data_IF_806548821573
#
_entry.id   IF_806548821573
#
_cell.length_a   1.000
_cell.length_b   1.000
_cell.length_c   1.000
_cell.angle_alpha   90.00
_cell.angle_beta   90.00
_cell.angle_gamma   90.00
#
_symmetry.space_group_name_H-M   'P 1'
#
loop_
_entity.id
_entity.type
_entity.pdbx_description
1 polymer ?
#
# COMPACT_ATOMS: atom_id res chain seq x y z
N UNK A 1 4.05 35.88 33.26
CA UNK A 1 2.90 35.48 34.24
C UNK A 1 1.43 35.24 33.54
N UNK A 2 0.74 34.64 34.13
CA UNK A 2 -0.59 33.57 33.48
C UNK A 2 -0.63 32.14 32.29
N UNK A 3 -0.27 31.39 32.47
CA UNK A 3 -1.87 30.34 33.02
C UNK A 3 -2.57 29.95 31.70
N UNK A 4 -2.85 28.70 30.97
CA UNK A 4 -2.96 27.85 31.27
C UNK A 4 -4.43 27.28 31.69
N UNK A 5 -4.48 26.54 30.17
CA UNK A 5 -6.02 25.85 29.95
C UNK A 5 -5.70 24.27 29.52
N UNK A 6 -6.36 23.56 30.27
CA UNK A 6 -6.72 22.17 30.26
C UNK A 6 -8.06 21.91 29.86
N UNK A 7 -8.65 21.54 29.28
CA UNK A 7 -10.22 20.84 29.28
C UNK A 7 -9.76 19.51 28.79
N UNK A 8 -10.13 18.67 29.50
CA UNK A 8 -11.63 17.47 30.18
C UNK A 8 -12.26 17.67 29.14
N UNK A 9 -12.58 16.30 28.90
CA UNK A 9 -13.73 15.58 28.06
C UNK A 9 -14.22 14.48 28.59
N UNK A 10 -15.69 15.14 28.77
CA UNK A 10 -16.96 14.93 30.19
C UNK A 10 -17.34 13.43 29.15
N UNK A 11 -17.60 12.06 29.89
CA UNK A 11 -18.38 11.61 29.43
C UNK A 11 -20.18 11.50 29.45
N UNK A 12 -20.81 11.32 28.62
CA UNK A 12 -21.92 10.72 28.73
C UNK A 12 -22.63 9.48 28.76
N UNK A 13 -22.94 8.77 29.34
CA UNK A 13 -23.77 7.42 28.89
C UNK A 13 -25.94 8.04 29.12
N UNK A 14 -25.95 7.47 28.39
CA UNK A 14 -27.78 7.56 27.99
C UNK A 14 -28.48 6.75 27.47
N UNK A 15 -28.56 5.84 28.56
CA UNK A 15 -29.78 5.03 28.41
C UNK A 15 -31.20 5.63 28.26
N UNK A 16 -31.84 4.75 27.18
CA UNK A 16 -33.45 5.34 27.41
C UNK A 16 -34.22 3.94 27.66
N UNK A 17 -34.97 3.64 28.46
CA UNK A 17 -36.04 2.47 28.52
C UNK A 17 -36.94 3.23 28.37
N UNK A 18 -38.12 2.90 27.60
CA UNK A 18 -39.87 3.36 27.65
C UNK A 18 -40.86 2.39 27.87
N UNK A 19 -41.39 2.09 29.04
CA UNK A 19 -42.67 1.24 28.90
C UNK A 19 -43.54 1.79 29.73
N UNK A 20 -45.05 1.46 29.17
CA UNK A 20 -45.99 1.83 29.70
C UNK A 20 -46.81 1.21 28.92
N UNK A 21 -47.24 -0.57 29.15
CA UNK A 21 -48.46 -0.29 30.23
C UNK A 21 -49.77 -0.02 29.24
N UNK A 22 -51.34 -1.05 29.72
CA UNK A 22 -51.61 -1.58 30.62
C UNK A 22 -52.76 -2.64 30.00
N UNK A 23 -52.86 -3.61 30.60
CA UNK A 23 -53.99 -4.53 31.05
C UNK A 23 -55.08 -5.30 30.32
N UNK A 24 -56.19 -5.78 30.61
CA UNK A 24 -56.41 -7.23 30.28
C UNK A 24 -58.09 -7.95 30.05
N UNK A 25 -58.24 -9.03 30.20
CA UNK A 25 -59.67 -9.97 30.12
C UNK A 25 -59.88 -10.14 28.66
N UNK A 26 -60.16 -11.92 28.26
CA UNK A 26 -60.37 -13.14 28.88
C UNK A 26 -59.97 -13.57 28.50
N UNK A 27 -60.50 -15.44 28.97
CA UNK A 27 -59.78 -16.76 28.96
C UNK A 27 -60.41 -17.82 27.86
N UNK A 28 -59.59 -19.15 27.43
CA UNK A 28 -59.90 -19.94 27.26
C UNK A 28 -59.71 -20.76 25.48
N UNK A 29 -58.82 -21.97 25.79
CA UNK A 29 -59.19 -22.61 24.10
C UNK A 29 -57.94 -23.31 24.13
N UNK A 30 -57.17 -24.16 24.67
CA UNK A 30 -55.98 -25.05 23.76
C UNK A 30 -56.55 -25.89 22.90
N UNK A 31 -55.48 -25.68 21.52
CA UNK A 31 -55.74 -26.64 20.85
C UNK A 31 -54.13 -26.34 19.71
N UNK A 32 -53.76 -27.85 20.31
CA UNK A 32 -51.88 -28.20 19.64
C UNK A 32 -52.29 -27.29 18.27
N UNK A 33 -51.34 -26.23 17.74
CA UNK A 33 -51.30 -26.38 16.30
C UNK A 33 -49.54 -26.60 15.77
N UNK A 34 -49.98 -27.67 14.77
CA UNK A 34 -48.00 -28.39 15.15
C UNK A 34 -46.79 -27.62 15.18
N UNK A 35 -46.16 -27.89 15.84
CA UNK A 35 -44.48 -27.52 15.76
C UNK A 35 -43.81 -27.04 13.97
N UNK A 36 -44.38 -26.10 13.47
CA UNK A 36 -43.39 -26.11 12.47
C UNK A 36 -42.18 -25.31 13.35
N UNK A 37 -41.51 -26.21 12.64
CA UNK A 37 -39.62 -26.14 12.69
C UNK A 37 -39.23 -24.98 11.82
N UNK A 38 -39.30 -23.67 11.92
CA UNK A 38 -39.18 -22.44 11.51
C UNK A 38 -37.51 -22.76 11.36
N UNK A 39 -37.36 -23.13 10.26
CA UNK A 39 -36.22 -23.31 9.93
C UNK A 39 -35.48 -21.90 10.23
N UNK A 40 -33.99 -22.37 10.74
CA UNK A 40 -32.94 -21.55 11.19
C UNK A 40 -32.75 -20.99 9.73
N UNK A 41 -32.32 -19.52 9.55
CA UNK A 41 -31.70 -19.26 8.10
C UNK A 41 -30.37 -19.99 8.38
N UNK A 42 -30.32 -20.36 7.39
CA UNK A 42 -28.77 -20.98 6.72
C UNK A 42 -27.67 -20.16 7.81
N UNK A 43 -26.67 -20.98 8.24
CA UNK A 43 -25.33 -20.25 8.33
C UNK A 43 -24.72 -19.42 7.51
N UNK A 44 -24.67 -17.73 7.97
CA UNK A 44 -23.85 -16.85 7.46
C UNK A 44 -22.63 -17.70 6.43
N UNK A 45 -22.35 -17.93 5.34
CA UNK A 45 -21.23 -18.25 4.30
C UNK A 45 -19.93 -17.88 5.02
N UNK A 46 -19.12 -18.98 5.26
CA UNK A 46 -17.72 -18.16 6.08
C UNK A 46 -17.49 -16.61 5.08
N UNK A 47 -16.97 -15.58 6.05
CA UNK A 47 -16.27 -14.73 5.07
C UNK A 47 -15.22 -15.13 4.63
N UNK A 48 -14.97 -14.71 2.91
CA UNK A 48 -14.21 -15.41 2.39
C UNK A 48 -12.53 -14.76 2.96
N UNK A 49 -11.48 -15.02 2.88
CA UNK A 49 -10.08 -14.91 2.98
C UNK A 49 -9.40 -13.78 2.08
N UNK A 50 -8.55 -12.90 2.18
CA UNK A 50 -8.67 -11.85 1.57
C UNK A 50 -7.72 -12.62 -0.35
N UNK A 51 -7.45 -13.56 0.26
CA UNK A 51 -6.42 -14.76 -0.56
C UNK A 51 -8.03 -15.20 -1.67
N UNK A 52 -8.88 -15.84 -0.96
CA UNK A 52 -9.81 -16.08 -1.67
C UNK A 52 -10.44 -15.03 -2.70
N UNK A 53 -10.84 -13.82 -1.89
CA UNK A 53 -11.31 -12.93 -2.50
C UNK A 53 -10.64 -12.27 -4.35
N UNK A 54 -9.26 -12.48 -3.71
CA UNK A 54 -8.17 -12.28 -4.92
C UNK A 54 -8.56 -12.88 -5.98
N UNK A 55 -8.40 -14.07 -5.84
CA UNK A 55 -8.15 -15.78 -6.98
C UNK A 55 -9.99 -15.43 -7.58
N UNK A 56 -10.59 -15.42 -6.61
CA UNK A 56 -11.71 -15.51 -7.18
C UNK A 56 -11.94 -14.38 -8.61
N UNK A 57 -11.61 -13.06 -8.12
CA UNK A 57 -11.66 -11.46 -8.70
C UNK A 57 -10.65 -11.55 -9.98
N UNK A 58 -9.20 -12.22 -9.73
CA UNK A 58 -8.58 -12.49 -11.07
C UNK A 58 -8.41 -12.85 -12.07
N UNK A 59 -9.65 -14.22 -11.19
CA UNK A 59 -9.99 -15.29 -12.63
C UNK A 59 -11.40 -14.69 -13.90
N UNK A 60 -12.11 -13.51 -13.11
CA UNK A 60 -12.54 -12.27 -14.26
C UNK A 60 -11.53 -11.66 -15.06
N UNK A 61 -10.35 -11.17 -14.61
CA UNK A 61 -10.05 -10.32 -15.78
C UNK A 61 -9.14 -11.06 -17.27
N UNK A 62 -9.75 -11.99 -17.33
CA UNK A 62 -9.04 -12.83 -19.14
C UNK A 62 -7.94 -12.77 -19.12
N UNK A 63 -6.94 -12.69 -18.18
CA UNK A 63 -5.28 -12.50 -18.25
C UNK A 63 -4.73 -13.81 -18.86
N UNK A 64 -4.08 -13.47 -20.10
CA UNK A 64 -3.51 -14.58 -20.71
C UNK A 64 -2.48 -14.82 -19.97
N UNK A 65 -2.03 -16.12 -19.55
CA UNK A 65 -1.14 -16.47 -18.54
C UNK A 65 0.30 -16.56 -19.79
N UNK A 66 1.30 -16.14 -19.66
CA UNK A 66 2.69 -16.19 -19.83
C UNK A 66 3.52 -17.36 -19.26
N UNK A 67 3.90 -18.16 -19.51
CA UNK A 67 4.77 -18.81 -19.05
C UNK A 67 6.10 -18.78 -19.47
N UNK A 68 6.61 -18.12 -20.32
CA UNK A 68 7.98 -17.46 -20.27
C UNK A 68 8.01 -16.49 -18.94
N UNK A 69 6.89 -15.50 -18.86
CA UNK A 69 6.64 -14.65 -17.50
C UNK A 69 7.49 -15.13 -16.13
N UNK A 70 6.70 -16.23 -16.08
CA UNK A 70 6.69 -17.22 -14.89
C UNK A 70 8.25 -18.04 -14.27
N UNK A 71 8.80 -18.23 -15.79
CA UNK A 71 10.07 -19.16 -15.71
C UNK A 71 11.05 -18.27 -15.29
N UNK A 72 10.57 -16.82 -16.15
CA UNK A 72 12.29 -15.60 -15.81
C UNK A 72 11.81 -15.16 -14.35
N UNK A 73 10.96 -14.90 -13.77
CA UNK A 73 10.67 -14.52 -12.29
C UNK A 73 11.05 -16.01 -10.86
N UNK A 74 10.80 -17.20 -11.63
CA UNK A 74 10.97 -18.32 -11.05
C UNK A 74 12.74 -17.83 -10.96
N UNK A 75 13.07 -18.37 -11.89
CA UNK A 75 15.17 -18.67 -12.21
C UNK A 75 15.37 -16.90 -11.48
N UNK A 76 15.46 -16.07 -11.36
CA UNK A 76 15.86 -15.15 -10.94
C UNK A 76 15.86 -15.18 -9.39
N UNK A 77 14.65 -15.33 -8.84
CA UNK A 77 14.10 -16.08 -7.62
C UNK A 77 14.96 -17.10 -6.66
N UNK A 78 15.58 -17.99 -7.87
CA UNK A 78 16.13 -19.09 -7.33
C UNK A 78 17.26 -18.46 -7.27
N UNK A 79 18.12 -17.84 -8.10
CA UNK A 79 19.67 -17.06 -7.85
C UNK A 79 19.74 -16.22 -7.12
N UNK A 80 18.48 -15.43 -6.45
CA UNK A 80 17.83 -14.72 -5.42
C UNK A 80 17.70 -14.50 -4.48
N UNK A 81 17.60 -15.59 -3.76
CA UNK A 81 16.18 -16.05 -2.59
C UNK A 81 16.60 -14.87 -1.55
N UNK A 82 15.43 -15.00 -0.72
CA UNK A 82 15.01 -13.73 0.05
C UNK A 82 16.54 -14.20 1.65
N UNK A 83 17.59 -13.46 1.91
CA UNK A 83 18.10 -13.54 3.10
C UNK A 83 18.18 -12.96 4.33
N UNK A 84 17.69 -13.56 5.44
CA UNK A 84 17.67 -12.92 6.87
C UNK A 84 18.92 -12.69 7.50
N UNK A 85 19.54 -11.19 7.81
CA UNK A 85 20.24 -10.82 8.31
C UNK A 85 19.82 -9.65 9.60
N UNK A 86 20.94 -10.23 10.71
CA UNK A 86 20.44 -9.69 12.26
C UNK A 86 21.04 -8.10 12.05
N UNK A 87 22.28 -8.50 11.39
CA UNK A 87 23.28 -7.06 11.08
C UNK A 87 23.35 -7.07 9.84
N UNK A 88 23.98 -5.93 9.22
CA UNK A 88 24.34 -5.62 7.73
C UNK A 88 25.27 -4.58 7.77
N UNK A 89 26.12 -5.59 6.68
CA UNK A 89 27.45 -5.25 6.35
C UNK A 89 27.58 -4.40 4.82
N UNK A 90 28.84 -3.83 5.00
CA UNK A 90 28.73 -3.21 3.44
C UNK A 90 28.62 -4.02 2.32
N UNK A 91 29.19 -5.10 2.64
CA UNK A 91 29.12 -6.38 1.72
C UNK A 91 27.45 -6.96 1.56
N UNK A 92 26.96 -6.68 2.24
CA UNK A 92 25.07 -6.83 2.57
C UNK A 92 24.82 -5.76 1.27
N UNK A 93 25.15 -4.32 1.58
CA UNK A 93 24.31 -3.29 0.63
C UNK A 93 24.84 -3.83 -0.57
N UNK A 94 26.33 -4.29 -1.08
CA UNK A 94 26.50 -4.78 -2.36
C UNK A 94 25.69 -5.69 -2.94
N UNK A 95 25.55 -6.80 -2.22
CA UNK A 95 24.86 -7.78 -2.53
C UNK A 95 23.08 -7.23 -2.94
N UNK A 96 22.56 -6.03 -2.26
CA UNK A 96 21.66 -5.54 -2.31
C UNK A 96 21.49 -5.24 -3.53
N UNK A 97 22.25 -4.02 -3.81
CA UNK A 97 22.46 -3.37 -4.99
C UNK A 97 22.59 -4.26 -6.44
N UNK A 98 23.08 -5.15 -6.30
CA UNK A 98 22.93 -6.46 -7.44
C UNK A 98 21.54 -7.41 -7.32
N UNK A 99 20.74 -7.23 -6.15
CA UNK A 99 19.14 -7.79 -6.57
C UNK A 99 18.45 -6.86 -6.55
N UNK A 100 18.77 -5.69 -6.49
CA UNK A 100 18.26 -5.09 -6.97
C UNK A 100 17.87 -4.59 -8.32
N UNK A 101 19.23 -4.50 -8.99
CA UNK A 101 19.77 -4.81 -10.92
C UNK A 101 18.67 -6.16 -11.05
N UNK A 102 18.97 -6.83 -10.71
CA UNK A 102 18.33 -7.98 -10.78
C UNK A 102 16.63 -8.30 -11.39
N UNK A 103 16.17 -7.35 -9.95
CA UNK A 103 14.63 -7.16 -9.96
C UNK A 103 14.02 -6.25 -10.73
N UNK A 104 14.81 -5.30 -11.15
CA UNK A 104 14.82 -3.65 -12.36
C UNK A 104 14.98 -5.00 -13.56
N UNK A 105 15.93 -4.93 -13.78
CA UNK A 105 16.15 -5.88 -15.57
C UNK A 105 14.86 -6.45 -15.66
N UNK A 106 14.29 -7.13 -14.74
CA UNK A 106 13.10 -8.58 -14.92
C UNK A 106 11.67 -7.59 -15.34
N UNK A 107 11.83 -6.42 -14.39
CA UNK A 107 10.54 -5.60 -14.61
C UNK A 107 10.63 -4.85 -15.93
N UNK A 108 11.55 -4.48 -16.52
CA UNK A 108 11.58 -4.09 -17.85
C UNK A 108 11.13 -5.12 -18.79
N UNK A 109 11.39 -6.59 -18.51
CA UNK A 109 11.12 -7.45 -19.78
C UNK A 109 9.71 -7.93 -18.94
N UNK A 110 9.19 -7.44 -18.15
CA UNK A 110 7.69 -7.93 -17.41
C UNK A 110 6.95 -8.19 -18.59
N UNK A 111 5.92 -8.67 -18.44
CA UNK A 111 4.34 -8.75 -19.41
C UNK A 111 3.53 -7.61 -18.35
N UNK A 112 4.27 -7.65 -17.02
CA UNK A 112 2.99 -6.57 -16.08
C UNK A 112 3.28 -5.33 -16.47
N UNK A 113 2.19 -4.57 -16.33
CA UNK A 113 2.42 -3.49 -17.39
C UNK A 113 3.13 -2.50 -16.03
N UNK A 114 2.60 -2.39 -14.90
CA UNK A 114 2.90 -1.34 -14.27
C UNK A 114 4.34 -1.49 -13.76
N UNK A 115 5.03 -2.61 -13.70
CA UNK A 115 6.67 -3.18 -13.61
C UNK A 115 7.08 -2.37 -14.75
N UNK A 116 7.14 -2.35 -15.66
CA UNK A 116 7.50 -1.92 -17.34
C UNK A 116 7.37 -0.08 -17.24
N UNK A 117 6.14 0.38 -16.87
CA UNK A 117 5.84 1.64 -16.43
C UNK A 117 7.12 1.96 -15.54
N UNK A 118 6.88 1.72 -14.57
CA UNK A 118 7.72 1.87 -13.56
C UNK A 118 9.28 1.92 -13.45
N UNK A 119 9.65 0.79 -14.27
CA UNK A 119 11.30 0.47 -14.87
C UNK A 119 11.38 2.10 -15.86
N UNK A 120 10.38 1.71 -16.35
CA UNK A 120 10.62 2.74 -17.95
C UNK A 120 10.89 4.75 -16.89
N UNK A 121 9.78 4.77 -15.97
CA UNK A 121 10.15 5.87 -15.50
C UNK A 121 11.66 6.09 -14.31
N UNK A 122 12.19 5.53 -14.36
CA UNK A 122 13.33 5.38 -13.60
C UNK A 122 14.72 5.41 -14.42
N UNK A 123 14.14 4.57 -15.63
CA UNK A 123 15.69 4.55 -16.50
C UNK A 123 15.26 5.94 -17.83
N UNK A 124 14.47 6.57 -17.56
CA UNK A 124 13.95 7.73 -18.41
C UNK A 124 15.07 8.73 -17.99
N UNK A 125 15.78 9.17 -20.04
CA UNK A 125 16.64 10.33 -19.25
C UNK A 125 15.85 12.05 -18.98
N UNK A 126 14.51 11.84 -19.24
CA UNK A 126 13.76 12.77 -19.08
C UNK A 126 13.48 13.24 -17.10
N UNK A 127 13.81 11.64 -16.57
CA UNK A 127 13.82 11.90 -15.22
C UNK A 127 15.34 11.98 -14.91
N UNK A 128 16.17 12.81 -15.65
CA UNK A 128 17.59 13.07 -15.23
C UNK A 128 17.46 13.47 -12.97
N UNK A 129 16.38 13.59 -12.74
CA UNK A 129 16.41 14.18 -11.56
C UNK A 129 15.70 12.36 -10.58
N UNK A 130 15.43 11.69 -11.15
CA UNK A 130 14.95 10.36 -10.60
C UNK A 130 16.06 9.43 -10.15
N UNK A 131 16.32 8.93 -9.36
CA UNK A 131 17.16 7.57 -8.73
C UNK A 131 17.06 6.86 -7.89
N UNK A 132 17.18 5.77 -7.72
CA UNK A 132 17.35 4.88 -6.57
C UNK A 132 18.17 4.44 -6.25
N UNK A 133 18.60 4.11 -4.71
CA UNK A 133 19.80 4.35 -3.70
C UNK A 133 19.37 3.26 -2.66
N UNK A 134 20.68 2.26 -2.35
CA UNK A 134 20.86 1.60 -1.51
C UNK A 134 21.38 2.16 -0.02
N UNK A 135 20.72 2.20 0.50
CA UNK A 135 21.18 2.23 2.22
C UNK A 135 21.93 1.06 3.08
N UNK A 136 22.45 1.27 3.97
CA UNK A 136 22.48 0.37 4.74
C UNK A 136 21.70 0.54 6.16
N UNK A 137 20.82 1.87 5.96
CA UNK A 137 20.56 2.02 6.99
C UNK A 137 19.38 3.21 6.72
N UNK A 138 18.28 3.29 6.28
CA UNK A 138 17.24 4.06 5.41
C UNK A 138 16.96 5.33 6.75
N UNK A 139 16.63 4.93 7.72
CA UNK A 139 16.22 5.83 8.61
C UNK A 139 17.54 6.80 9.24
N UNK A 140 18.65 6.18 9.47
CA UNK A 140 20.10 7.00 9.94
C UNK A 140 20.02 8.08 8.45
N UNK A 141 19.70 8.08 7.41
CA UNK A 141 19.52 8.95 6.28
C UNK A 141 18.74 9.62 6.56
N UNK A 142 17.62 9.36 6.98
CA UNK A 142 16.53 10.32 7.10
C UNK A 142 16.17 11.44 8.61
N UNK A 143 17.05 10.30 9.38
CA UNK A 143 16.71 11.23 11.15
C UNK A 143 15.85 11.50 11.70
N UNK A 144 15.72 10.11 11.62
CA UNK A 144 13.61 9.86 12.24
C UNK A 144 14.50 8.43 12.62
N UNK A 145 13.24 8.26 13.70
CA UNK A 145 13.13 6.87 14.89
C UNK A 145 12.36 6.12 13.85
N UNK A 146 11.79 6.31 13.37
CA UNK A 146 10.85 5.20 12.01
C UNK A 146 11.54 4.64 11.12
N UNK A 147 11.05 3.35 11.43
CA UNK A 147 11.81 2.16 10.51
C UNK A 147 11.05 2.26 9.29
N UNK A 148 11.71 3.10 7.75
CA UNK A 148 11.76 3.15 6.77
C UNK A 148 12.34 2.29 5.65
N UNK A 149 11.78 1.35 5.26
CA UNK A 149 12.11 0.61 4.37
C UNK A 149 12.27 0.51 2.96
N UNK A 150 11.72 1.13 2.55
CA UNK A 150 11.55 2.57 0.70
C UNK A 150 11.12 3.51 1.52
N UNK A 151 11.61 4.35 0.63
CA UNK A 151 10.90 6.07 0.40
C UNK A 151 10.81 6.92 -0.40
N UNK A 152 10.57 7.60 -1.60
CA UNK A 152 10.60 8.80 -2.02
C UNK A 152 11.01 9.89 -1.64
N UNK A 153 12.32 10.25 -1.88
CA UNK A 153 12.63 11.47 -1.37
C UNK A 153 13.67 12.45 -2.23
N UNK A 154 13.09 13.78 -1.95
CA UNK A 154 14.18 14.45 -2.61
C UNK A 154 15.30 14.79 -1.87
N UNK A 155 16.38 14.46 -2.70
CA UNK A 155 18.01 14.95 -1.95
C UNK A 155 18.45 16.20 -3.03
N UNK A 156 19.19 17.16 -1.99
CA UNK A 156 19.61 18.23 -3.10
C UNK A 156 21.15 18.02 -2.96
N UNK A 157 21.42 18.18 -4.68
CA UNK A 157 22.52 17.40 -4.79
C UNK A 157 23.25 18.94 -6.19
N UNK A 158 24.23 19.58 -5.52
CA UNK A 158 25.20 20.69 -7.07
C UNK A 158 24.27 21.69 -7.59
N UNK A 159 23.36 22.34 -6.52
CA UNK A 159 22.37 22.93 -6.84
C UNK A 159 20.96 22.62 -7.72
N UNK A 160 21.03 21.45 -8.06
CA UNK A 160 20.09 20.55 -8.40
C UNK A 160 19.35 19.44 -7.52
N UNK A 161 18.17 19.12 -7.63
CA UNK A 161 17.39 17.94 -6.95
C UNK A 161 16.85 17.20 -7.66
N UNK A 162 17.81 16.11 -7.16
CA UNK A 162 17.54 14.50 -7.30
C UNK A 162 16.39 14.03 -6.32
N UNK A 163 14.99 13.38 -7.14
CA UNK A 163 14.35 12.61 -6.08
C UNK A 163 14.39 11.09 -6.04
N UNK A 164 14.68 10.80 -4.84
CA UNK A 164 15.74 9.74 -4.78
C UNK A 164 14.54 8.95 -3.87
N UNK A 165 14.58 7.58 -4.70
CA UNK A 165 14.02 6.11 -3.90
C UNK A 165 14.84 6.07 -3.07
N UNK A 166 14.96 5.61 -2.05
CA UNK A 166 15.70 4.82 -0.86
C UNK A 166 15.11 3.74 -0.57
N UNK A 167 16.49 2.90 -0.54
CA UNK A 167 16.10 1.29 -0.24
C UNK A 167 16.55 1.07 1.09
N UNK A 168 16.36 0.21 2.42
CA UNK A 168 17.07 -0.41 3.01
C UNK A 168 17.96 -1.94 2.26
N UNK A 169 18.83 -1.83 2.88
CA UNK A 169 19.77 -3.01 2.55
C UNK A 169 18.99 -3.95 3.05
N UNK A 170 18.54 -4.39 4.66
CA UNK A 170 18.20 -5.57 4.68
C UNK A 170 16.93 -5.64 4.62
N UNK A 171 15.64 -4.73 4.01
CA UNK A 171 14.52 -4.76 3.23
C UNK A 171 14.84 -5.36 2.16
N UNK A 172 15.38 -5.01 1.43
CA UNK A 172 15.73 -5.58 -0.03
C UNK A 172 16.30 -6.91 -0.07
N UNK A 173 16.94 -7.55 0.87
CA UNK A 173 17.55 -9.00 1.08
C UNK A 173 16.60 -9.56 1.80
N UNK A 174 15.79 -9.40 2.57
CA UNK A 174 15.22 -10.32 2.82
C UNK A 174 13.59 -9.95 2.43
N UNK A 175 13.04 -9.53 1.38
CA UNK A 175 12.27 -9.52 0.29
C UNK A 175 12.18 -9.84 -0.36
N UNK A 176 10.81 -10.98 -0.67
CA UNK A 176 10.55 -11.76 -2.58
C UNK A 176 10.42 -10.68 -3.42
N UNK A 177 11.08 -11.48 -4.33
CA UNK A 177 11.72 -10.32 -5.37
C UNK A 177 10.67 -9.68 -6.20
N UNK A 178 9.60 -10.28 -6.23
CA UNK A 178 8.09 -9.56 -6.81
C UNK A 178 7.20 -8.94 -6.07
N UNK A 179 7.80 -9.13 -4.30
CA UNK A 179 6.90 -8.02 -3.71
C UNK A 179 7.97 -6.91 -3.87
N UNK A 180 9.04 -7.26 -3.70
CA UNK A 180 9.90 -5.67 -3.89
C UNK A 180 9.42 -4.87 -5.23
N UNK A 181 9.52 -5.73 -6.25
CA UNK A 181 8.96 -5.19 -7.37
C UNK A 181 7.67 -4.54 -7.40
N UNK A 182 6.66 -4.92 -6.66
CA UNK A 182 5.37 -4.41 -6.59
C UNK A 182 5.35 -2.90 -5.52
N UNK A 183 6.60 -2.90 -4.20
CA UNK A 183 6.64 -2.39 -3.60
C UNK A 183 7.47 -0.60 -4.56
N UNK A 184 8.63 -1.34 -5.53
CA UNK A 184 9.41 -0.26 -6.42
C UNK A 184 7.70 0.16 -7.03
N UNK A 185 6.78 0.28 -7.55
CA UNK A 185 5.81 0.23 -8.11
C UNK A 185 5.35 1.35 -7.30
N UNK A 186 4.84 1.33 -6.60
CA UNK A 186 4.27 2.35 -5.13
C UNK A 186 4.87 3.19 -5.84
N UNK A 187 6.29 2.92 -5.42
CA UNK A 187 7.17 4.38 -4.73
C UNK A 187 7.05 5.54 -6.11
N UNK A 188 7.61 5.01 -7.25
CA UNK A 188 7.43 5.13 -8.64
C UNK A 188 6.17 6.09 -8.65
N UNK A 189 5.22 5.33 -8.12
CA UNK A 189 3.70 5.68 -8.70
C UNK A 189 3.30 7.06 -7.90
N UNK A 190 3.92 6.82 -6.27
CA UNK A 190 3.47 8.28 -5.71
C UNK A 190 4.81 9.49 -5.74
N UNK A 191 5.98 8.89 -5.93
CA UNK A 191 6.64 10.05 -6.61
C UNK A 191 6.20 10.68 -7.79
N UNK A 192 5.36 10.54 -8.96
CA UNK A 192 5.12 10.87 -10.10
C UNK A 192 3.92 11.73 -9.67
N UNK A 193 3.04 11.05 -9.45
CA UNK A 193 1.30 11.42 -8.54
C UNK A 193 2.33 12.94 -7.75
N UNK A 194 2.69 12.89 -7.07
CA UNK A 194 3.41 14.18 -5.88
C UNK A 194 3.84 15.02 -6.81
N UNK A 195 5.14 15.04 -7.81
CA UNK A 195 5.82 15.69 -8.84
C UNK A 195 5.00 16.01 -9.72
N UNK A 196 3.54 15.23 -10.42
CA UNK A 196 2.74 16.08 -10.79
C UNK A 196 1.93 17.06 -10.29
N UNK A 197 1.15 17.05 -8.95
CA UNK A 197 0.69 17.65 -8.24
C UNK A 197 1.64 19.29 -7.92
N UNK A 198 3.07 18.58 -7.42
CA UNK A 198 3.33 20.05 -7.55
C UNK A 198 4.18 21.05 -8.65
N UNK A 199 3.95 20.32 -9.94
CA UNK A 199 4.20 21.24 -10.91
C UNK A 199 2.70 21.89 -11.57
N UNK A 200 1.98 21.38 -11.40
CA UNK A 200 0.44 22.15 -11.54
C UNK A 200 0.13 23.52 -10.47
N UNK A 201 0.49 23.01 -9.08
CA UNK A 201 0.34 24.46 -8.48
C UNK A 201 0.91 25.73 -9.09
N UNK A 202 2.25 25.13 -9.55
CA UNK A 202 2.92 26.17 -9.97
C UNK A 202 3.90 25.83 -10.95
N UNK A 203 3.16 26.24 -12.30
CA UNK A 203 4.32 25.67 -13.57
C UNK A 203 5.01 27.06 -14.00
N UNK A 204 5.48 27.94 -13.37
CA UNK A 204 6.17 29.07 -13.56
C UNK A 204 7.40 28.90 -12.77
N UNK A 205 7.24 27.88 -11.63
CA UNK A 205 8.32 27.18 -10.99
C UNK A 205 8.61 25.82 -10.85
N UNK A 206 9.69 25.04 -10.61
CA UNK A 206 9.96 23.66 -10.79
C UNK A 206 8.88 23.27 -9.64
N UNK A 207 8.50 22.29 -9.73
CA UNK A 207 7.87 21.88 -8.46
C UNK A 207 8.41 21.87 -7.24
N UNK A 208 9.85 21.51 -7.10
CA UNK A 208 10.71 21.72 -5.25
C UNK A 208 10.74 23.04 -5.05
N UNK A 209 10.69 24.18 -6.05
CA UNK A 209 10.82 25.36 -5.09
C UNK A 209 9.80 25.88 -4.26
N UNK A 210 8.97 25.11 -4.80
CA UNK A 210 7.18 25.02 -4.10
C UNK A 210 7.41 23.83 -2.83
N UNK A 211 8.41 22.87 -3.09
CA UNK A 211 8.15 22.10 -2.29
C UNK A 211 8.41 22.65 -0.79
N UNK A 212 9.79 23.45 -0.55
CA UNK A 212 10.73 23.88 0.53
C UNK A 212 9.46 25.11 0.68
N UNK A 213 8.86 25.92 0.18
CA UNK A 213 7.61 26.40 0.40
C UNK A 213 6.85 26.12 1.63
N UNK A 214 5.83 25.04 0.59
CA UNK A 214 4.95 23.99 1.37
C UNK A 214 5.36 23.10 2.49
N UNK A 215 6.57 23.25 2.89
CA UNK A 215 7.00 22.22 4.26
C UNK A 215 6.73 22.98 5.15
N UNK A 216 5.13 22.25 5.93
CA UNK A 216 4.59 22.67 7.29
C UNK A 216 3.20 22.97 6.94
N UNK A 217 2.84 23.00 5.97
CA UNK A 217 1.10 23.41 5.36
C UNK A 217 0.32 21.92 5.47
N UNK A 218 -1.00 22.10 5.64
CA UNK A 218 -1.77 21.16 5.87
C UNK A 218 -2.29 20.57 5.06
N UNK A 219 -2.26 21.56 3.62
CA UNK A 219 -2.60 20.56 2.51
C UNK A 219 -1.64 19.85 1.55
N UNK A 220 -0.13 20.08 2.26
CA UNK A 220 0.98 19.08 2.15
C UNK A 220 0.65 17.55 1.95
N UNK A 221 0.05 17.70 3.32
CA UNK A 221 -0.53 16.33 3.70
C UNK A 221 -1.48 15.72 3.46
N UNK A 222 -2.50 16.60 3.22
CA UNK A 222 -3.45 15.98 2.27
C UNK A 222 -3.10 15.50 0.84
N UNK A 223 -2.26 16.36 0.11
CA UNK A 223 -1.75 16.09 -1.31
C UNK A 223 -0.87 14.95 -1.50
N UNK A 224 -0.12 14.62 -0.40
CA UNK A 224 0.77 13.41 -0.13
C UNK A 224 0.29 11.91 -0.20
N UNK A 225 -1.29 12.20 0.87
CA UNK A 225 -2.20 11.54 0.97
C UNK A 225 -2.78 10.83 -0.38
N UNK A 226 -2.89 11.40 -0.69
CA UNK A 226 -3.94 11.37 -2.03
C UNK A 226 -3.23 10.48 -2.88
N UNK A 227 -1.80 11.06 -3.11
CA UNK A 227 -0.65 10.45 -3.83
C UNK A 227 -0.43 8.54 -3.83
N UNK A 228 -0.31 8.59 -2.21
CA UNK A 228 -0.85 7.35 -1.47
C UNK A 228 -1.61 6.48 -1.79
N UNK A 229 -3.08 7.15 -1.78
CA UNK A 229 -4.09 6.29 -2.78
C UNK A 229 -3.77 6.07 -3.60
N UNK A 230 -3.59 6.69 -4.87
CA UNK A 230 -3.10 6.02 -6.29
C UNK A 230 -2.08 5.60 -6.13
N UNK A 231 -1.09 5.29 -5.49
CA UNK A 231 0.15 4.63 -5.49
C UNK A 231 -0.23 2.63 -4.85
N UNK A 232 -1.01 2.85 -3.77
CA UNK A 232 -1.60 1.76 -3.13
C UNK A 232 -1.88 0.96 -3.88
N UNK A 233 -2.97 1.60 -4.67
CA UNK A 233 -3.73 1.18 -5.81
C UNK A 233 -2.82 0.52 -6.94
N UNK A 234 -2.24 1.51 -7.26
CA UNK A 234 -1.30 0.56 -8.48
C UNK A 234 -0.53 -0.58 -7.69
N UNK A 235 -0.18 -0.57 -7.03
CA UNK A 235 0.79 -1.45 -5.83
C UNK A 235 -0.08 -2.91 -6.30
N UNK A 236 -0.97 -2.78 -5.77
CA UNK A 236 -2.62 -4.05 -5.71
C UNK A 236 -2.77 -3.76 -7.18
N UNK A 237 -2.91 -3.35 -8.17
CA UNK A 237 -3.05 -3.96 -9.48
C UNK A 237 -2.18 -4.60 -9.84
N UNK A 238 -1.20 -4.10 -9.79
CA UNK A 238 0.20 -5.04 -10.01
C UNK A 238 0.52 -6.51 -9.55
N UNK A 239 0.40 -6.68 -7.90
CA UNK A 239 0.03 -7.87 -7.39
C UNK A 239 -0.91 -8.57 -7.85
N UNK A 240 -2.15 -8.40 -8.13
CA UNK A 240 -3.39 -8.72 -8.80
C UNK A 240 -3.05 -9.38 -9.92
N UNK A 241 -1.94 -9.00 -11.25
CA UNK A 241 -1.98 -9.13 -12.06
C UNK A 241 -0.91 -9.85 -12.28
N UNK A 242 0.40 -10.10 -11.07
CA UNK A 242 1.07 -11.16 -11.14
C UNK A 242 0.71 -12.52 -10.82
N UNK A 243 -0.70 -12.76 -9.85
CA UNK A 243 -1.43 -13.32 -9.43
C UNK A 243 -2.26 -14.07 -10.52
N UNK A 244 -2.43 -13.13 -11.53
CA UNK A 244 -3.28 -13.48 -12.75
C UNK A 244 -2.42 -14.30 -13.40
N UNK A 245 -1.09 -13.87 -14.03
CA UNK A 245 0.01 -14.25 -14.72
C UNK A 245 0.29 -15.85 -14.07
N UNK A 246 0.09 -16.34 -12.95
CA UNK A 246 0.08 -17.63 -12.38
C UNK A 246 1.40 -17.60 -11.30
N UNK A 247 1.93 -16.53 -10.67
CA UNK A 247 3.08 -16.22 -9.57
C UNK A 247 2.73 -16.67 -8.47
N UNK A 248 3.43 -17.52 -7.89
CA UNK A 248 3.01 -17.48 -6.45
C UNK A 248 3.82 -16.57 -5.38
N UNK A 249 3.12 -15.49 -5.48
CA UNK A 249 3.57 -14.64 -4.27
C UNK A 249 2.56 -14.63 -2.85
N UNK A 250 3.69 -14.35 -1.99
CA UNK A 250 2.88 -14.37 -0.54
C UNK A 250 3.29 -12.94 0.18
N UNK A 251 2.42 -12.37 0.55
CA UNK A 251 2.35 -11.28 0.99
C UNK A 251 0.76 -10.53 1.98
N UNK A 252 1.03 -11.38 3.54
CA UNK A 252 -0.36 -10.89 3.94
C UNK A 252 -0.82 -9.33 3.95
N UNK A 253 0.27 -8.47 3.79
CA UNK A 253 -0.19 -6.59 3.40
C UNK A 253 -0.48 -6.69 2.10
N UNK A 254 -0.04 -7.10 0.89
CA UNK A 254 -0.48 -7.27 -0.17
C UNK A 254 -1.76 -7.73 -0.79
N UNK A 255 -1.87 -9.19 0.15
CA UNK A 255 -3.20 -9.56 0.01
C UNK A 255 -4.53 -8.47 1.10
N UNK A 256 -4.08 -8.08 2.27
CA UNK A 256 -4.94 -7.08 2.67
C UNK A 256 -5.46 -6.18 1.93
N UNK A 257 -4.07 -5.57 0.69
CA UNK A 257 -4.52 -4.24 0.09
C UNK A 257 -5.23 -4.71 -0.78
N UNK A 258 -4.80 -5.28 -1.93
CA UNK A 258 -5.30 -5.88 -2.99
C UNK A 258 -7.14 -6.37 -2.69
N UNK A 259 -7.32 -7.30 -1.67
CA UNK A 259 -8.41 -7.40 -1.41
C UNK A 259 -9.68 -6.40 -0.93
N UNK A 260 -9.14 -5.27 -0.14
CA UNK A 260 -9.78 -4.02 0.44
C UNK A 260 -10.30 -3.32 -1.02
N UNK A 261 -9.43 -3.31 -2.35
CA UNK A 261 -9.50 -2.29 -3.17
C UNK A 261 -10.34 -3.26 -4.10
N UNK A 262 -10.32 -4.61 -4.37
CA UNK A 262 -11.42 -5.44 -4.54
C UNK A 262 -12.73 -5.05 -3.92
N UNK A 263 -13.01 -5.44 -2.92
CA UNK A 263 -14.51 -4.77 -2.27
C UNK A 263 -14.71 -3.26 -2.19
N UNK A 264 -13.74 -2.36 -2.17
CA UNK A 264 -13.99 -1.11 -3.10
C UNK A 264 -14.45 -0.83 -4.31
N UNK A 265 -14.53 -2.25 -5.30
CA UNK A 265 -14.71 -2.05 -6.63
C UNK A 265 -14.19 -1.28 -6.91
N UNK A 266 -12.76 -0.91 -6.89
CA UNK A 266 -11.52 0.03 -7.11
C UNK A 266 -11.54 1.45 -6.96
N UNK A 267 -12.44 2.06 -6.47
CA UNK A 267 -13.00 3.33 -4.90
C UNK A 267 -11.74 3.94 -4.22
N UNK A 268 -11.11 4.36 -4.49
CA UNK A 268 -9.93 4.36 -4.09
C UNK A 268 -10.41 5.35 -2.62
N UNK A 269 -11.45 6.10 -2.58
CA UNK A 269 -12.31 6.83 -1.89
C UNK A 269 -13.02 6.47 -1.13
N UNK A 270 -13.14 4.79 -0.57
CA UNK A 270 -13.77 4.39 0.15
C UNK A 270 -13.38 4.57 1.50
N UNK A 271 -14.55 4.66 2.80
CA UNK A 271 -13.45 4.80 3.80
C UNK A 271 -12.46 3.93 4.18
N UNK A 272 -12.97 2.52 3.89
CA UNK A 272 -12.02 1.15 4.26
C UNK A 272 -10.96 1.35 3.70
N UNK A 273 -10.99 1.53 2.70
CA UNK A 273 -9.29 2.03 1.77
C UNK A 273 -8.56 2.51 2.31
N UNK A 274 -9.18 4.04 2.65
CA UNK A 274 -8.37 5.09 2.97
C UNK A 274 -8.01 4.49 4.87
N UNK A 275 -9.00 4.54 5.21
CA UNK A 275 -8.95 4.16 6.82
C UNK A 275 -7.45 2.82 6.69
N UNK A 276 -7.33 1.56 5.50
CA UNK A 276 -6.07 1.47 5.39
C UNK A 276 -5.23 2.09 5.15
N UNK A 277 -5.18 2.66 3.90
CA UNK A 277 -3.63 3.90 3.86
C UNK A 277 -3.19 4.18 5.22
N UNK A 278 -4.17 4.89 5.59
CA UNK A 278 -3.47 5.82 7.00
C UNK A 278 -2.59 4.79 8.00
N UNK A 279 -3.11 3.39 7.88
CA UNK A 279 -2.34 3.04 8.85
C UNK A 279 -1.52 2.48 8.23
N UNK A 280 -1.20 2.82 7.21
CA UNK A 280 0.18 1.83 6.17
C UNK A 280 1.34 2.98 5.82
N UNK A 281 0.81 3.67 5.79
CA UNK A 281 1.90 5.37 5.55
C UNK A 281 2.39 6.15 6.63
N UNK A 282 3.36 5.49 6.97
CA UNK A 282 3.61 6.18 8.20
C UNK A 282 3.58 7.90 8.75
N UNK A 283 3.46 8.44 6.99
CA UNK A 283 3.57 10.04 6.56
C UNK A 283 1.90 10.76 7.09
N UNK A 284 1.27 9.76 7.10
CA UNK A 284 -0.32 9.89 6.99
C UNK A 284 -0.32 9.74 9.29
N UNK A 285 0.34 9.82 10.03
CA UNK A 285 0.18 9.76 11.16
C UNK A 285 0.53 10.82 12.28
N UNK A 286 0.55 12.24 11.23
CA UNK A 286 0.91 13.16 11.15
C UNK A 286 -0.30 14.23 11.50
#
# INVERSE_FOLDING_TARGET
MREGRRAVLTVFTGLSTIACGISPDTPMGVAPYPTSTRSIPSELSPVPSDREVILSYVSTLSIQKDPTEVGRWANIRSLNPPIRKQEITDNDKSLAERRLVAVLNEMNRSNIKPFRDAHDVLTSHRNKDASIGVYKNLSSVLKTEDAYQMVALPLYKNDSVEIHIGLDTKHILETDLLVLATEIVHEVTHLQEYLGFLTALDPSHGPFEKFIELKGIETNDQIRFEGELVAYKIQAESYMHAIAQGHTITSRFDDELAATLIRANGDIHTPAYQELIKKLSPESRI
#
